data_IF_046644889433
#
_entry.id   IF_046644889433
#
_cell.length_a   1.000
_cell.length_b   1.000
_cell.length_c   1.000
_cell.angle_alpha   90.00
_cell.angle_beta   90.00
_cell.angle_gamma   90.00
#
_symmetry.space_group_name_H-M   'P 1'
#
loop_
_entity.id
_entity.type
_entity.pdbx_description
1 polymer ?
#
# COMPACT_ATOMS: atom_id res chain seq x y z
N UNK A 1 30.24 -56.41 43.32
CA UNK A 1 28.42 -56.17 42.55
C UNK A 1 28.14 -54.98 42.00
N UNK A 2 28.12 -55.42 40.65
CA UNK A 2 27.94 -54.07 39.80
C UNK A 2 26.68 -53.11 40.15
N UNK A 3 26.69 -51.51 40.13
CA UNK A 3 25.80 -50.64 39.47
C UNK A 3 25.99 -49.92 38.29
N UNK A 4 25.27 -49.96 37.36
CA UNK A 4 25.25 -49.61 36.07
C UNK A 4 24.83 -48.09 36.25
N UNK A 5 25.88 -47.50 35.43
CA UNK A 5 25.84 -45.80 35.01
C UNK A 5 24.94 -45.63 33.83
N UNK A 6 23.56 -45.20 33.93
CA UNK A 6 22.44 -44.76 32.99
C UNK A 6 22.89 -43.38 32.50
N UNK A 7 23.56 -43.08 31.40
CA UNK A 7 23.49 -41.76 30.96
C UNK A 7 22.15 -41.51 30.10
N UNK A 8 21.38 -40.64 30.66
CA UNK A 8 20.29 -40.04 29.85
C UNK A 8 20.51 -38.73 29.09
N UNK A 9 20.50 -39.10 27.72
CA UNK A 9 20.41 -38.20 26.54
C UNK A 9 19.10 -37.70 26.28
N UNK A 10 19.18 -36.24 26.73
CA UNK A 10 17.91 -35.03 26.33
C UNK A 10 17.65 -35.34 24.52
N UNK A 11 16.85 -35.89 24.27
CA UNK A 11 16.63 -35.75 22.75
C UNK A 11 15.64 -34.40 22.95
N UNK A 12 16.91 -33.66 22.00
CA UNK A 12 15.60 -31.71 21.81
C UNK A 12 15.05 -32.24 20.51
N UNK A 13 13.25 -32.08 20.52
CA UNK A 13 12.82 -32.22 20.19
C UNK A 13 12.80 -30.40 19.16
N UNK A 14 12.77 -30.94 18.25
CA UNK A 14 13.22 -29.86 16.97
C UNK A 14 11.46 -29.72 16.57
N UNK A 15 11.00 -28.47 17.05
CA UNK A 15 9.71 -27.99 16.23
C UNK A 15 9.67 -27.61 15.11
N UNK A 16 9.08 -27.80 13.79
CA UNK A 16 9.08 -27.37 12.31
C UNK A 16 8.36 -25.76 12.35
N UNK A 17 8.66 -25.22 12.58
CA UNK A 17 8.30 -23.50 12.68
C UNK A 17 7.01 -23.36 11.42
N UNK A 18 5.91 -23.65 10.88
CA UNK A 18 5.20 -23.56 9.68
C UNK A 18 5.35 -22.29 9.38
N UNK A 19 6.01 -21.79 8.47
CA UNK A 19 6.07 -20.20 7.83
C UNK A 19 4.83 -20.46 7.14
N UNK A 20 3.74 -20.18 7.61
CA UNK A 20 2.31 -19.97 6.83
C UNK A 20 3.21 -18.33 5.81
N UNK A 21 3.83 -18.77 4.49
CA UNK A 21 3.54 -17.20 3.76
C UNK A 21 2.41 -16.32 3.21
N UNK A 22 2.26 -15.53 4.52
CA UNK A 22 1.07 -14.63 3.89
C UNK A 22 1.25 -14.16 2.00
N UNK A 23 0.31 -14.56 1.07
CA UNK A 23 0.82 -14.23 -0.53
C UNK A 23 0.44 -12.69 -0.49
N UNK A 24 1.48 -12.10 -0.84
CA UNK A 24 1.31 -10.66 -0.98
C UNK A 24 1.69 -10.75 -2.76
N UNK A 25 0.63 -11.12 -3.01
CA UNK A 25 0.22 -11.31 -4.67
C UNK A 25 -0.47 -9.61 -4.68
N UNK A 26 0.17 -8.34 -5.06
CA UNK A 26 -0.47 -7.13 -5.92
C UNK A 26 -1.49 -7.76 -6.81
N UNK A 27 -2.59 -7.27 -6.36
CA UNK A 27 -3.43 -7.51 -7.67
C UNK A 27 -3.02 -7.05 -9.07
N UNK A 28 -3.81 -7.89 -10.01
CA UNK A 28 -3.19 -7.73 -11.31
C UNK A 28 -3.64 -6.67 -12.09
N UNK A 29 -3.14 -5.59 -12.48
CA UNK A 29 -2.85 -4.41 -12.88
C UNK A 29 -3.43 -4.82 -14.28
N UNK A 30 -4.59 -3.90 -14.54
CA UNK A 30 -5.24 -4.15 -16.01
C UNK A 30 -5.25 -2.94 -16.73
N UNK A 31 -5.03 -2.84 -17.50
CA UNK A 31 -4.25 -1.78 -18.61
C UNK A 31 -3.44 -0.94 -17.99
N UNK A 32 -2.49 -0.29 -18.74
CA UNK A 32 -1.39 0.43 -18.26
C UNK A 32 -1.26 1.04 -19.98
N UNK A 33 -2.29 2.02 -20.65
CA UNK A 33 -1.33 2.27 -21.62
C UNK A 33 0.09 3.31 -21.65
N UNK A 34 1.23 3.40 -21.41
CA UNK A 34 2.11 3.42 -21.60
C UNK A 34 2.62 3.78 -22.80
N UNK A 35 2.35 5.18 -22.65
CA UNK A 35 2.54 6.00 -24.48
C UNK A 35 4.16 6.41 -24.07
N UNK A 36 5.09 5.44 -24.30
CA UNK A 36 6.24 5.64 -24.60
C UNK A 36 6.92 6.79 -25.66
N UNK A 37 6.80 8.11 -25.48
CA UNK A 37 6.99 9.65 -25.52
C UNK A 37 8.61 10.15 -25.39
N UNK A 38 9.49 9.60 -24.86
CA UNK A 38 10.78 10.13 -24.44
C UNK A 38 11.05 11.17 -25.44
N UNK A 39 10.77 11.93 -25.80
CA UNK A 39 11.85 13.04 -26.48
C UNK A 39 11.30 14.66 -26.62
N UNK A 40 11.73 14.67 -24.96
CA UNK A 40 11.63 16.31 -24.45
C UNK A 40 13.48 16.74 -23.76
N UNK A 41 13.56 17.40 -24.25
CA UNK A 41 15.18 17.98 -23.36
C UNK A 41 14.62 18.86 -22.17
N UNK A 42 13.64 18.61 -21.40
CA UNK A 42 12.86 18.39 -19.94
C UNK A 42 12.41 17.92 -19.22
N UNK A 43 13.61 17.04 -18.74
CA UNK A 43 13.08 15.48 -17.78
C UNK A 43 11.74 15.93 -17.53
N UNK A 44 11.08 15.48 -18.11
CA UNK A 44 9.30 15.76 -17.69
C UNK A 44 8.81 15.18 -16.17
N UNK A 45 9.33 14.05 -15.99
CA UNK A 45 8.80 13.55 -14.58
C UNK A 45 10.41 13.06 -13.66
N UNK A 46 11.29 13.77 -13.79
CA UNK A 46 12.02 13.40 -12.38
C UNK A 46 11.58 13.60 -10.97
N UNK A 47 11.49 12.10 -10.30
CA UNK A 47 10.93 11.77 -9.17
C UNK A 47 11.72 12.51 -7.70
N UNK A 48 13.28 13.10 -8.42
CA UNK A 48 13.71 13.96 -7.30
C UNK A 48 13.03 15.31 -6.88
N UNK A 49 12.54 15.51 -8.41
CA UNK A 49 12.12 17.07 -7.91
C UNK A 49 10.99 17.13 -7.78
N UNK A 50 10.12 16.08 -6.99
CA UNK A 50 8.36 15.95 -7.23
C UNK A 50 8.19 16.67 -5.68
N UNK A 51 7.30 17.32 -4.91
CA UNK A 51 7.18 17.56 -4.14
C UNK A 51 6.99 16.51 -2.63
N UNK A 52 7.57 16.74 -1.85
CA UNK A 52 7.81 15.67 -0.93
C UNK A 52 6.84 15.69 0.19
N UNK A 53 5.89 15.92 -0.44
CA UNK A 53 4.27 15.78 0.49
C UNK A 53 3.60 14.74 0.14
N UNK A 54 3.37 13.62 1.00
CA UNK A 54 2.04 12.67 1.14
C UNK A 54 0.65 13.34 1.58
N UNK A 55 -0.31 13.31 0.52
CA UNK A 55 -1.36 14.03 1.35
C UNK A 55 -2.72 12.56 1.05
N UNK A 56 -3.35 13.03 2.25
CA UNK A 56 -4.29 11.47 2.35
C UNK A 56 -6.07 12.56 2.92
N UNK A 57 -6.81 12.25 2.07
CA UNK A 57 -8.35 12.79 2.19
C UNK A 57 -8.82 12.33 3.26
N UNK A 58 -9.29 12.81 4.54
CA UNK A 58 -10.19 12.58 6.07
C UNK A 58 -10.92 11.56 5.87
N UNK A 59 -11.73 11.02 5.12
CA UNK A 59 -12.02 9.64 4.11
C UNK A 59 -11.63 8.48 4.41
N UNK A 60 -10.17 8.81 3.48
CA UNK A 60 -9.44 7.43 3.89
C UNK A 60 -8.52 7.13 4.92
N UNK A 61 -8.14 8.46 5.30
CA UNK A 61 -7.41 8.46 6.88
C UNK A 61 -8.49 7.84 7.96
N UNK A 62 -9.47 8.05 8.00
CA UNK A 62 -10.51 7.18 9.12
C UNK A 62 -11.02 6.04 8.62
N UNK A 63 -10.94 5.74 7.23
CA UNK A 63 -11.07 4.09 7.15
C UNK A 63 -10.65 3.11 7.16
N UNK A 64 -10.85 2.00 8.28
CA UNK A 64 -10.01 1.23 8.75
C UNK A 64 -10.57 -0.05 7.80
N UNK A 65 -9.21 -1.13 7.80
CA UNK A 65 -9.12 -2.58 7.22
C UNK A 65 -9.72 -3.61 7.68
N UNK A 66 -11.28 -3.63 8.04
CA UNK A 66 -11.95 -4.36 8.44
C UNK A 66 -11.95 -5.66 8.38
N UNK A 67 -11.71 -6.00 7.15
CA UNK A 67 -11.55 -7.49 6.21
C UNK A 67 -10.36 -7.97 6.96
N UNK A 68 -9.72 -7.75 7.45
CA UNK A 68 -8.42 -8.20 7.76
C UNK A 68 -8.45 -8.48 9.26
N UNK A 69 -7.60 -9.49 9.19
CA UNK A 69 -7.49 -10.96 10.14
C UNK A 69 -6.71 -10.32 11.53
N UNK A 70 -6.54 -9.08 11.51
CA UNK A 70 -5.78 -8.57 12.85
C UNK A 70 -6.95 -7.88 13.92
N UNK A 71 -6.94 -8.20 14.88
CA UNK A 71 -7.85 -7.56 16.30
C UNK A 71 -7.90 -6.12 16.29
N UNK A 72 -6.89 -5.58 15.36
CA UNK A 72 -6.58 -4.04 15.81
C UNK A 72 -6.47 -4.12 14.15
N UNK A 73 -7.64 -3.33 13.31
CA UNK A 73 -7.51 -3.06 11.62
C UNK A 73 -6.65 -1.92 12.15
N UNK A 74 -5.72 -2.07 11.50
CA UNK A 74 -5.24 -0.84 10.24
C UNK A 74 -6.02 0.26 10.23
N UNK A 75 -5.37 1.73 9.71
CA UNK A 75 -6.57 2.65 8.93
C UNK A 75 -5.82 2.90 8.04
N UNK A 76 -6.36 3.90 7.24
CA UNK A 76 -5.75 4.64 5.91
C UNK A 76 -4.98 5.55 6.29
N UNK A 77 -4.98 6.07 7.56
CA UNK A 77 -3.78 6.89 8.06
C UNK A 77 -2.31 5.95 8.53
N UNK A 78 -3.09 4.83 9.13
CA UNK A 78 -1.69 4.32 10.06
C UNK A 78 -1.16 3.80 8.71
N UNK A 79 -1.55 3.09 7.59
CA UNK A 79 -0.89 2.88 6.04
C UNK A 79 -0.24 3.96 5.29
N UNK A 80 -0.56 5.15 5.57
CA UNK A 80 -0.26 5.92 5.16
C UNK A 80 1.24 6.87 5.73
N UNK A 81 1.08 6.43 6.92
CA UNK A 81 2.26 6.74 7.86
C UNK A 81 3.29 6.05 7.32
N UNK A 82 3.22 4.49 7.20
CA UNK A 82 3.79 3.43 6.72
C UNK A 82 4.62 3.92 5.92
N UNK A 83 3.81 4.39 4.71
CA UNK A 83 4.36 4.46 3.41
C UNK A 83 5.36 5.52 3.25
N UNK A 84 5.25 7.02 4.03
CA UNK A 84 6.06 7.93 4.55
C UNK A 84 7.48 7.81 5.01
N UNK A 85 7.26 6.98 5.77
CA UNK A 85 8.31 5.91 6.61
C UNK A 85 9.10 5.28 5.38
N UNK A 86 8.93 4.23 4.43
CA UNK A 86 9.25 4.12 3.66
C UNK A 86 10.25 4.80 2.43
N UNK A 87 9.35 5.96 1.97
CA UNK A 87 9.51 7.20 0.87
C UNK A 87 10.77 7.38 1.61
N UNK A 88 10.77 7.98 3.02
CA UNK A 88 11.82 8.01 3.63
C UNK A 88 12.96 7.80 3.50
N UNK A 89 13.03 6.12 4.22
CA UNK A 89 14.08 5.11 3.99
C UNK A 89 14.67 4.96 2.22
N UNK A 90 14.13 5.30 1.86
CA UNK A 90 14.67 4.92 0.24
C UNK A 90 14.89 5.93 -0.58
N UNK A 91 14.89 7.66 -0.17
CA UNK A 91 15.00 8.93 -0.46
C UNK A 91 16.04 9.50 0.11
N UNK A 92 15.95 8.71 1.38
CA UNK A 92 16.83 9.98 2.53
C UNK A 92 16.90 11.28 2.50
N UNK A 93 15.56 11.72 2.06
CA UNK A 93 14.55 12.76 2.07
C UNK A 93 13.44 12.83 3.56
N UNK A 94 13.26 13.89 4.13
CA UNK A 94 11.94 14.09 4.73
C UNK A 94 10.69 14.36 4.03
N UNK A 95 9.73 13.33 4.70
CA UNK A 95 8.23 13.42 3.57
C UNK A 95 7.25 13.61 4.46
N UNK A 96 6.31 14.32 4.38
CA UNK A 96 5.39 14.87 5.24
C UNK A 96 3.98 14.07 4.77
N UNK A 97 3.25 14.00 5.81
CA UNK A 97 2.00 13.65 5.78
C UNK A 97 1.20 14.63 6.21
N UNK A 98 0.08 14.66 5.29
CA UNK A 98 -1.19 16.30 5.81
C UNK A 98 -2.43 15.48 4.80
N UNK A 99 -3.09 15.89 6.01
CA UNK A 99 -4.52 15.47 5.38
C UNK A 99 -5.32 16.63 4.88
N UNK A 100 -5.63 16.25 3.86
CA UNK A 100 -7.03 17.42 3.19
C UNK A 100 -8.47 17.40 3.80
N UNK A 101 -8.88 17.90 4.01
CA UNK A 101 -10.32 18.08 4.25
C UNK A 101 -11.15 17.37 2.85
N UNK A 102 -12.20 16.97 2.75
CA UNK A 102 -13.02 15.99 2.20
C UNK A 102 -13.20 16.62 0.78
N UNK A 103 -13.10 17.80 0.36
CA UNK A 103 -12.63 17.87 -0.85
C UNK A 103 -11.24 18.19 -1.64
N UNK A 104 -10.21 17.94 -2.69
CA UNK A 104 -9.53 17.77 -3.40
C UNK A 104 -9.67 18.93 -4.81
N UNK A 105 -10.38 20.27 -3.84
CA UNK A 105 -10.98 21.32 -4.76
C UNK A 105 -9.83 22.23 -5.01
N UNK A 106 -8.50 22.00 -4.76
CA UNK A 106 -7.38 22.22 -4.59
C UNK A 106 -6.39 21.75 -5.58
N UNK A 107 -6.12 21.62 -6.53
CA UNK A 107 -4.77 20.69 -7.23
C UNK A 107 -3.62 20.74 -6.37
N UNK A 108 -3.23 19.94 -5.64
CA UNK A 108 -2.24 19.59 -4.65
C UNK A 108 -1.04 18.70 -5.63
N UNK A 109 0.08 18.95 -5.52
CA UNK A 109 1.53 18.39 -5.99
C UNK A 109 1.67 17.23 -5.10
N UNK A 110 2.79 16.33 -5.59
CA UNK A 110 3.43 15.24 -4.62
C UNK A 110 2.20 13.50 -5.43
N UNK A 111 1.85 13.33 -3.64
CA UNK A 111 1.10 11.98 -3.74
C UNK A 111 0.05 12.20 -3.18
N UNK A 112 -0.76 11.99 -3.84
CA UNK A 112 -2.03 11.55 -3.41
C UNK A 112 -2.44 10.30 -2.76
N UNK A 113 -3.26 10.19 -1.24
CA UNK A 113 -4.25 9.25 -1.04
C UNK A 113 -5.40 8.99 -0.89
N UNK A 114 -6.48 8.46 -1.54
CA UNK A 114 -8.07 8.82 -1.49
C UNK A 114 -8.66 7.80 -1.53
N UNK A 115 -9.71 7.77 -1.59
CA UNK A 115 -10.69 6.48 -1.88
C UNK A 115 -11.59 6.69 -3.23
N UNK A 116 -12.04 5.53 -3.74
CA UNK A 116 -13.22 5.97 -4.74
C UNK A 116 -14.30 6.12 -3.76
N UNK A 117 -15.09 7.13 -4.71
CA UNK A 117 -16.89 7.29 -4.00
C UNK A 117 -18.07 5.90 -4.16
N UNK A 118 -18.81 5.95 -4.00
CA UNK A 118 -19.24 4.45 -4.21
C UNK A 118 -19.90 4.45 -5.79
N UNK A 119 -19.89 5.85 -6.28
CA UNK A 119 -20.27 5.09 -7.64
C UNK A 119 -19.78 4.85 -8.76
N UNK A 120 -18.33 5.87 -8.01
CA UNK A 120 -16.90 5.38 -8.83
C UNK A 120 -16.17 3.37 -8.47
N UNK A 121 -16.61 3.27 -7.18
CA UNK A 121 -16.12 1.76 -6.93
C UNK A 121 -17.13 1.22 -7.50
N UNK A 122 -18.51 1.13 -7.72
CA UNK A 122 -19.18 0.53 -8.76
C UNK A 122 -19.03 0.07 -10.12
N UNK A 123 -18.67 1.40 -10.64
CA UNK A 123 -18.47 1.59 -12.12
C UNK A 123 -16.79 0.94 -12.34
N UNK A 124 -16.20 0.84 -11.67
CA UNK A 124 -14.62 0.06 -11.41
C UNK A 124 -15.00 -1.33 -11.97
N UNK A 125 -16.28 -2.18 -11.30
CA UNK A 125 -16.56 -3.18 -10.74
C UNK A 125 -15.41 -4.20 -10.47
N UNK A 126 -14.33 -3.53 -9.61
CA UNK A 126 -12.78 -4.00 -8.41
C UNK A 126 -13.73 -5.65 -7.73
N UNK A 127 -13.31 -6.52 -8.21
CA UNK A 127 -14.00 -7.44 -6.94
C UNK A 127 -12.75 -8.90 -7.08
N UNK A 128 -13.13 -9.36 -6.22
CA UNK A 128 -12.11 -10.89 -5.94
C UNK A 128 -12.92 -11.85 -6.93
N UNK A 129 -12.05 -13.08 -7.09
CA UNK A 129 -12.32 -13.84 -8.21
C UNK A 129 -13.69 -14.46 -8.03
N UNK A 130 -14.16 -14.17 -6.86
CA UNK A 130 -15.73 -15.08 -6.10
C UNK A 130 -16.88 -13.86 -6.69
N UNK A 131 -16.54 -12.73 -7.13
CA UNK A 131 -17.69 -11.78 -8.04
C UNK A 131 -18.02 -11.00 -6.52
N UNK A 132 -17.37 -11.12 -5.66
CA UNK A 132 -17.78 -9.74 -4.04
C UNK A 132 -16.82 -9.04 -4.57
N UNK A 133 -17.07 -7.65 -4.14
CA UNK A 133 -16.34 -6.53 -4.06
C UNK A 133 -15.19 -6.57 -3.48
N UNK A 134 -13.84 -5.96 -3.86
CA UNK A 134 -13.08 -6.36 -2.86
C UNK A 134 -12.41 -4.74 -2.61
N UNK A 135 -11.89 -4.73 -0.99
CA UNK A 135 -11.27 -3.54 -0.20
C UNK A 135 -9.83 -3.36 -0.96
N UNK A 136 -9.51 -3.91 -1.70
CA UNK A 136 -7.91 -4.54 -2.16
C UNK A 136 -7.41 -3.77 -3.56
N UNK A 137 -8.83 -3.55 -4.10
CA UNK A 137 -8.83 -2.76 -5.44
C UNK A 137 -8.26 -1.49 -5.30
N UNK A 138 -7.68 -1.06 -6.29
CA UNK A 138 -6.99 0.02 -6.24
C UNK A 138 -6.63 1.16 -8.10
N UNK A 139 -6.41 2.27 -7.88
CA UNK A 139 -6.07 2.62 -9.30
C UNK A 139 -4.84 4.04 -8.85
N UNK A 140 -4.42 3.78 -9.48
CA UNK A 140 -2.58 4.60 -9.51
C UNK A 140 -2.44 5.52 -11.23
N UNK A 141 -2.82 6.68 -10.63
CA UNK A 141 -2.96 7.59 -11.39
C UNK A 141 -1.41 8.43 -11.80
N UNK A 142 -0.34 9.01 -12.57
CA UNK A 142 0.96 9.53 -12.86
C UNK A 142 1.00 10.13 -13.51
N UNK A 143 1.05 12.07 -13.32
CA UNK A 143 1.25 12.71 -14.55
C UNK A 143 1.51 13.94 -13.59
N UNK A 144 2.32 14.83 -14.51
CA UNK A 144 3.01 16.19 -13.87
C UNK A 144 3.35 16.62 -12.21
N UNK A 145 4.32 15.41 -12.22
CA UNK A 145 4.68 15.91 -10.77
C UNK A 145 3.93 15.41 -10.13
N UNK A 146 3.24 14.65 -10.00
CA UNK A 146 1.63 14.32 -9.24
C UNK A 146 1.40 12.93 -9.56
N UNK A 147 1.30 11.43 -8.24
CA UNK A 147 0.62 10.53 -8.08
C UNK A 147 -0.54 10.58 -7.34
N UNK A 148 -1.40 10.06 -7.75
CA UNK A 148 -3.01 9.45 -6.92
C UNK A 148 -3.60 8.17 -7.25
N UNK A 149 -2.62 7.71 -5.59
CA UNK A 149 -3.28 6.57 -5.42
C UNK A 149 -5.07 6.18 -4.55
N UNK A 150 -5.99 5.77 -5.48
CA UNK A 150 -7.70 6.03 -4.93
C UNK A 150 -7.89 4.16 -4.73
N UNK A 151 -8.03 3.96 -3.46
CA UNK A 151 -8.09 2.86 -2.79
C UNK A 151 -10.10 2.10 -3.20
N UNK A 152 -10.45 1.49 -3.11
CA UNK A 152 -11.65 1.00 -3.23
C UNK A 152 -11.51 0.51 -1.32
N UNK A 153 -10.41 0.51 -0.48
CA UNK A 153 -10.15 0.63 0.58
C UNK A 153 -9.65 1.19 1.55
N UNK A 154 -9.27 0.97 2.62
CA UNK A 154 -7.61 1.02 3.03
C UNK A 154 -6.83 0.28 2.69
N UNK A 155 -7.27 -1.11 2.66
CA UNK A 155 -6.19 -1.84 2.32
C UNK A 155 -6.03 -2.04 0.92
N UNK A 156 -7.10 -1.78 -0.02
CA UNK A 156 -6.85 -0.99 -1.94
C UNK A 156 -5.54 0.11 -1.66
N UNK A 157 -5.67 0.80 -0.95
CA UNK A 157 -4.69 2.15 -0.74
C UNK A 157 -3.39 1.75 -0.54
N UNK A 158 -2.96 1.32 0.28
CA UNK A 158 -1.91 0.05 0.77
C UNK A 158 -1.39 -0.54 -0.23
N UNK A 159 -2.18 -1.21 -0.95
CA UNK A 159 -1.43 -1.89 -1.91
C UNK A 159 -1.12 -0.81 -2.95
N UNK A 160 -1.79 0.30 -3.29
CA UNK A 160 -1.35 0.83 -4.43
C UNK A 160 0.00 1.89 -3.87
N UNK A 161 0.42 2.07 -2.70
CA UNK A 161 1.36 2.31 -2.36
C UNK A 161 2.75 1.96 -2.18
N UNK A 162 2.40 0.13 -2.25
CA UNK A 162 3.39 -0.90 -2.23
C UNK A 162 3.78 -0.65 -3.82
N UNK A 163 2.55 -0.54 -4.95
CA UNK A 163 3.09 -0.51 -6.11
C UNK A 163 3.56 0.31 -6.65
N UNK A 164 3.56 2.04 -5.85
CA UNK A 164 3.97 3.16 -6.24
C UNK A 164 5.85 3.35 -5.85
N UNK A 165 6.37 2.44 -5.09
CA UNK A 165 7.62 1.76 -4.54
C UNK A 165 8.53 0.73 -5.27
N UNK A 166 7.46 0.39 -5.98
CA UNK A 166 8.38 -1.26 -6.66
C UNK A 166 8.85 -0.40 -8.03
#
# INVERSE_FOLDING_TARGET
MLFIAHTMVPSMLVYPSLALGIQLLPPVLRDSTFQSGFASNTVPDDFDLWPRSVWITRALASTRDKNGSTLIPPSGRDFAQTFVEDLESITGSGWALQTLDDSMDTPVQGIVLDLHDAESRDALNLTYESGVSTEEGYTLDINDGRAIIKGTGARGAWWGTRTLLQ
#
